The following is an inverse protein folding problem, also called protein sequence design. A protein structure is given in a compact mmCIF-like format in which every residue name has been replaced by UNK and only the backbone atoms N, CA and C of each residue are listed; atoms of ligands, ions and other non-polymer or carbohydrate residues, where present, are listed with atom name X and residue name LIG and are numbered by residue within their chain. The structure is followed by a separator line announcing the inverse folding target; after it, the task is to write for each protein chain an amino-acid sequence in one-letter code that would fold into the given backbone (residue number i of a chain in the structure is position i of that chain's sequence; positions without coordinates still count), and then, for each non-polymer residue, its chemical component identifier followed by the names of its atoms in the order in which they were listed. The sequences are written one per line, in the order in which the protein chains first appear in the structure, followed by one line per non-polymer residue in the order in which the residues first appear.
data_IF_860171657774
#
_entry.id   IF_860171657774
#
_cell.length_a   1.000
_cell.length_b   1.000
_cell.length_c   1.000
_cell.angle_alpha   90.00
_cell.angle_beta   90.00
_cell.angle_gamma   90.00
#
_symmetry.space_group_name_H-M   'P 1'
#
loop_
_entity.id
_entity.type
_entity.pdbx_description
1 polymer ?
#
# COMPACT_ATOMS: atom_id res chain seq x y z
N UNK A 1 -33.39 -5.91 -16.72
CA UNK A 1 -32.20 -6.56 -16.22
C UNK A 1 -31.39 -4.74 -15.78
N UNK A 2 -31.24 -4.64 -14.43
CA UNK A 2 -30.30 -3.58 -14.49
C UNK A 2 -28.90 -3.78 -14.33
N UNK A 3 -28.49 -3.18 -14.94
CA UNK A 3 -26.96 -3.00 -15.63
C UNK A 3 -25.94 -2.45 -14.51
N UNK A 4 -25.06 -3.49 -14.34
CA UNK A 4 -24.35 -3.18 -12.80
C UNK A 4 -23.22 -2.57 -13.36
N UNK A 5 -23.50 -1.24 -12.87
CA UNK A 5 -22.42 0.11 -13.10
C UNK A 5 -20.86 0.13 -12.73
N UNK A 6 -20.54 -0.30 -12.76
CA UNK A 6 -19.19 -0.70 -12.83
C UNK A 6 -18.60 0.32 -12.47
N UNK A 7 -18.62 0.88 -10.93
CA UNK A 7 -17.97 2.39 -10.41
C UNK A 7 -16.19 1.64 -10.81
N UNK A 8 -15.74 2.81 -11.99
CA UNK A 8 -14.15 2.36 -12.74
C UNK A 8 -13.60 2.98 -10.71
N UNK A 9 -12.41 1.80 -10.73
CA UNK A 9 -11.74 2.29 -9.48
C UNK A 9 -11.07 3.70 -9.93
N UNK A 10 -11.66 4.47 -8.78
CA UNK A 10 -11.11 6.45 -9.16
C UNK A 10 -9.37 6.37 -8.89
N UNK A 11 -8.79 5.72 -8.31
CA UNK A 11 -7.16 5.75 -8.42
C UNK A 11 -6.46 5.02 -9.79
N UNK A 12 -5.32 4.59 -8.88
CA UNK A 12 -4.24 4.36 -9.88
C UNK A 12 -4.10 3.12 -10.25
N UNK A 13 -4.01 2.23 -11.28
CA UNK A 13 -4.12 0.44 -11.59
C UNK A 13 -2.65 0.50 -10.75
N UNK A 14 -2.38 -0.85 -10.11
CA UNK A 14 -2.10 -1.37 -9.30
C UNK A 14 -0.42 -1.59 -10.42
N UNK A 15 -0.42 -1.98 -11.66
CA UNK A 15 0.00 -2.13 -12.18
C UNK A 15 0.66 -0.57 -12.73
N UNK A 16 -0.08 0.39 -12.97
CA UNK A 16 0.70 1.87 -13.16
C UNK A 16 1.57 2.11 -11.94
N UNK A 17 1.34 1.64 -10.39
CA UNK A 17 2.34 1.92 -9.62
C UNK A 17 2.91 1.31 -9.80
N UNK A 18 3.48 -0.22 -10.17
CA UNK A 18 4.34 -1.05 -10.51
C UNK A 18 5.96 0.11 -11.45
N UNK A 19 4.51 0.14 -12.22
CA UNK A 19 5.45 0.73 -13.46
C UNK A 19 6.50 2.19 -13.36
N UNK A 20 5.33 2.69 -12.38
CA UNK A 20 6.32 4.06 -11.97
C UNK A 20 7.22 3.24 -11.42
N UNK A 21 7.20 2.82 -10.10
CA UNK A 21 8.21 2.30 -9.05
C UNK A 21 9.22 1.77 -9.76
N UNK A 22 9.43 0.98 -10.75
CA UNK A 22 10.38 0.15 -11.99
C UNK A 22 10.97 1.54 -12.56
N UNK A 23 10.44 2.29 -13.36
CA UNK A 23 10.88 3.62 -14.28
C UNK A 23 11.81 4.52 -13.13
N UNK A 24 11.08 4.16 -12.16
CA UNK A 24 12.35 5.41 -11.08
C UNK A 24 13.45 4.16 -10.41
N UNK A 25 13.70 3.15 -11.22
CA UNK A 25 14.94 2.29 -10.76
C UNK A 25 15.04 1.27 -9.49
N UNK A 26 14.07 1.25 -8.66
CA UNK A 26 13.67 0.84 -7.34
C UNK A 26 12.51 -0.23 -7.82
N UNK A 27 12.20 -1.85 -7.04
CA UNK A 27 11.48 -2.53 -6.76
C UNK A 27 10.70 -2.35 -5.45
N UNK A 28 9.23 -2.93 -5.67
CA UNK A 28 8.67 -3.01 -4.29
C UNK A 28 8.99 -3.61 -3.38
N UNK A 29 9.98 -4.32 -3.33
CA UNK A 29 10.92 -5.43 -2.28
C UNK A 29 12.06 -4.44 -2.27
N UNK A 30 12.79 -3.68 -3.13
CA UNK A 30 13.62 -2.77 -2.35
C UNK A 30 13.09 -1.41 -1.29
N UNK A 31 11.80 -1.24 -2.10
CA UNK A 31 11.06 0.13 -1.20
C UNK A 31 10.86 -0.84 0.13
N UNK A 32 10.08 -1.74 0.02
CA UNK A 32 9.85 -1.99 1.47
C UNK A 32 11.16 -2.06 2.60
N UNK A 33 12.27 -2.61 1.98
CA UNK A 33 13.13 -2.76 2.78
C UNK A 33 13.76 -1.21 3.28
N UNK A 34 13.45 -0.13 2.37
CA UNK A 34 14.15 1.29 3.01
C UNK A 34 12.96 1.35 4.02
N UNK A 35 11.69 1.40 4.13
CA UNK A 35 10.88 1.23 5.04
C UNK A 35 10.85 0.88 6.54
N UNK A 36 11.75 -0.25 6.42
CA UNK A 36 11.92 -1.54 7.20
C UNK A 36 10.51 -2.54 7.41
N UNK A 37 10.33 -2.60 6.24
CA UNK A 37 8.88 -3.12 5.86
C UNK A 37 9.00 -5.18 5.42
N UNK A 38 8.52 -5.90 5.66
CA UNK A 38 8.65 -7.01 5.13
C UNK A 38 8.63 -6.74 3.22
N UNK A 39 9.34 -7.55 2.72
CA UNK A 39 9.23 -7.31 1.45
C UNK A 39 7.99 -7.63 0.68
N UNK A 40 7.21 -8.30 0.97
CA UNK A 40 5.68 -8.94 0.54
C UNK A 40 4.90 -7.71 0.71
N UNK A 41 5.30 -6.72 2.02
CA UNK A 41 4.22 -5.54 2.10
C UNK A 41 4.05 -4.20 0.78
N UNK A 42 4.93 -4.38 0.33
CA UNK A 42 4.63 -3.25 -0.77
C UNK A 42 3.78 -4.23 -1.80
N UNK A 43 4.05 -4.95 -2.00
CA UNK A 43 3.10 -6.39 -3.06
C UNK A 43 1.85 -6.42 -2.93
N UNK A 44 1.75 -6.52 -0.89
CA UNK A 44 0.08 -6.92 -0.52
C UNK A 44 -0.71 -5.23 -0.10
N UNK A 45 0.32 -3.83 -0.61
CA UNK A 45 -0.70 -2.97 -0.55
C UNK A 45 -1.25 -2.31 -1.34
N UNK A 46 -1.03 -3.30 -2.62
CA UNK A 46 -1.77 -3.08 -3.87
C UNK A 46 -3.28 -3.53 -3.85
N UNK A 47 -3.43 -4.73 -3.26
CA UNK A 47 -4.49 -5.62 -3.23
C UNK A 47 -5.41 -5.16 -1.95
N UNK A 48 -4.44 -5.15 -0.33
CA UNK A 48 -5.27 -4.64 0.66
C UNK A 48 -4.69 -3.28 1.33
N UNK A 49 -5.46 -3.04 2.00
CA UNK A 49 -5.18 -1.53 2.34
C UNK A 49 -4.18 -1.98 3.67
N UNK A 50 -2.58 -1.45 3.09
CA UNK A 50 -1.52 -1.43 3.28
C UNK A 50 -0.91 0.08 4.17
N UNK A 51 -1.48 0.54 5.18
CA UNK A 51 -1.09 1.73 5.55
C UNK A 51 0.65 2.01 5.64
N UNK A 52 1.11 1.51 6.47
CA UNK A 52 2.94 2.07 6.27
C UNK A 52 3.24 1.41 5.20
N UNK A 53 2.89 0.48 4.20
CA UNK A 53 3.34 0.09 2.89
C UNK A 53 3.12 1.34 1.80
N UNK A 54 1.61 1.75 1.95
CA UNK A 54 0.91 2.41 1.06
C UNK A 54 1.64 4.01 1.39
N UNK A 55 1.94 4.24 2.78
CA UNK A 55 2.29 5.54 2.57
C UNK A 55 4.15 5.49 2.49
N UNK A 56 4.56 4.30 2.46
CA UNK A 56 6.45 3.89 1.74
C UNK A 56 6.01 4.55 0.15
N UNK A 57 5.07 3.99 -0.36
CA UNK A 57 4.86 4.17 -1.59
C UNK A 57 4.89 5.29 -2.10
N UNK A 58 3.88 6.07 -1.49
CA UNK A 58 3.40 7.19 -1.45
C UNK A 58 4.30 8.12 -1.09
N UNK A 59 5.28 8.56 -0.67
CA UNK A 59 6.81 8.78 -0.16
C UNK A 59 7.66 8.81 -1.22
N UNK A 60 7.91 7.59 -2.06
CA UNK A 60 8.83 7.05 -3.16
C UNK A 60 8.37 8.10 -4.08
N UNK A 61 7.18 7.64 -4.68
CA UNK A 61 6.07 8.44 -5.91
C UNK A 61 5.85 9.64 -5.54
N UNK A 62 6.08 10.70 -4.39
CA UNK A 62 6.09 11.70 -3.69
C UNK A 62 4.31 11.99 -4.43
N UNK A 63 3.57 11.19 -4.63
CA UNK A 63 2.12 11.08 -4.79
C UNK A 63 1.19 10.64 -3.51
N UNK A 64 0.44 11.71 -3.23
CA UNK A 64 -0.76 11.64 -2.07
C UNK A 64 -1.63 10.50 -2.43
N UNK A 65 -1.48 9.81 -0.92
CA UNK A 65 -2.13 8.33 -0.73
C UNK A 65 -3.96 8.40 -1.34
N UNK A 66 -4.25 9.88 -0.99
CA UNK A 66 -5.41 9.84 -1.90
C UNK A 66 -5.50 9.84 -3.42
N UNK A 67 -4.53 10.13 -4.00
CA UNK A 67 -4.56 10.28 -5.55
C UNK A 67 -4.09 9.26 -5.85
N UNK A 68 -3.59 8.01 -5.41
CA UNK A 68 -3.06 6.61 -5.67
C UNK A 68 -4.21 5.75 -4.90
N UNK A 69 -5.16 6.10 -3.83
CA UNK A 69 -6.16 4.96 -3.81
C UNK A 69 -7.02 6.15 -2.86
N UNK A 70 -8.03 6.82 -3.60
CA UNK A 70 -9.54 7.78 -3.33
C UNK A 70 -10.30 6.99 -2.68
N UNK A 71 -10.49 5.79 -2.61
CA UNK A 71 -11.23 5.10 -1.91
C UNK A 71 -11.27 4.40 -0.53
N UNK A 72 -9.45 4.60 -0.44
CA UNK A 72 -8.89 4.46 0.94
C UNK A 72 -8.68 5.03 2.00
N UNK A 73 -7.96 6.59 0.97
CA UNK A 73 -7.75 7.76 2.19
C UNK A 73 -8.58 8.87 1.33
N UNK A 74 -8.61 9.93 2.33
CA UNK A 74 -9.00 11.44 1.93
C UNK A 74 -8.30 12.07 1.72
N UNK A 75 -8.62 13.30 1.03
CA UNK A 75 -7.33 14.39 0.66
C UNK A 75 -6.63 14.50 1.67
N UNK A 76 -6.84 15.01 3.04
CA UNK A 76 -6.15 15.16 4.23
C UNK A 76 -5.50 13.88 4.10
N UNK A 77 -5.00 13.15 3.89
CA UNK A 77 -4.30 11.73 4.53
C UNK A 77 -4.86 11.22 5.37
N UNK A 78 -6.41 11.47 5.92
CA UNK A 78 -6.84 10.25 6.66
C UNK A 78 -7.81 9.23 6.30
N UNK A 79 -6.75 8.18 6.30
CA UNK A 79 -7.69 6.99 5.77
C UNK A 79 -9.49 6.87 6.49
N UNK A 80 -10.35 6.03 5.81
CA UNK A 80 -11.71 5.95 5.60
C UNK A 80 -11.44 4.78 6.50
N UNK A 81 -12.02 4.94 7.95
CA UNK A 81 -12.08 3.81 8.85
C UNK A 81 -12.80 3.07 8.59
N UNK A 82 -13.34 1.68 8.38
CA UNK A 82 -14.26 1.43 8.51
C UNK A 82 -14.63 1.23 10.48
N UNK A 83 -14.87 1.06 10.61
CA UNK A 83 -15.38 0.86 12.24
C UNK A 83 -15.03 -0.10 12.62
N UNK A 84 -14.99 -1.15 11.90
CA UNK A 84 -14.23 -2.50 12.40
C UNK A 84 -12.96 -2.86 12.05
N UNK A 85 -12.02 -1.52 11.57
CA UNK A 85 -10.75 -2.23 11.55
C UNK A 85 -9.78 -1.57 12.67
N UNK A 86 -10.75 -1.44 14.10
CA UNK A 86 -9.86 -1.29 15.15
C UNK A 86 -9.25 -2.52 15.83
N UNK A 87 -9.46 -3.46 15.38
CA UNK A 87 -8.64 -5.25 15.54
C UNK A 87 -7.30 -4.97 14.43
N UNK A 88 -6.71 -4.37 13.99
CA UNK A 88 -5.68 -4.06 12.90
C UNK A 88 -4.70 -3.37 13.76
N UNK A 89 -4.59 -2.47 14.54
CA UNK A 89 -3.76 -2.16 15.42
C UNK A 89 -3.29 -3.17 16.99
N UNK A 90 -2.63 -3.95 16.58
CA UNK A 90 -1.07 -4.61 17.27
C UNK A 90 -0.95 -5.68 16.42
N UNK A 91 -0.25 -5.96 15.69
CA UNK A 91 0.44 -7.12 14.97
C UNK A 91 1.83 -7.34 14.26
N UNK A 92 2.06 -5.64 14.31
CA UNK A 92 3.40 -5.45 13.50
C UNK A 92 4.67 -5.38 14.45
N UNK A 93 4.74 -5.55 15.56
CA UNK A 93 5.78 -6.10 16.61
C UNK A 93 6.14 -7.17 17.08
N UNK A 94 5.77 -8.56 15.90
CA UNK A 94 5.93 -9.70 16.17
C UNK A 94 6.24 -10.53 14.81
N UNK A 95 7.22 -9.71 13.31
CA UNK A 95 7.91 -10.29 12.98
C UNK A 95 9.74 -10.81 13.30
N UNK A 96 9.58 -11.42 13.87
CA UNK A 96 11.00 -12.22 14.28
C UNK A 96 11.26 -13.08 13.83
N UNK A 97 12.39 -13.93 12.93
CA UNK A 97 12.88 -14.94 12.28
C UNK A 97 12.59 -15.30 10.74
N UNK A 98 14.11 -14.38 10.44
CA UNK A 98 15.06 -16.02 10.07
C UNK A 98 16.49 -15.01 10.95
N UNK A 99 16.89 -15.20 11.64
CA UNK A 99 18.67 -15.20 11.76
C UNK A 99 19.43 -16.37 11.41
N UNK A 100 20.18 -16.14 10.26
CA UNK A 100 21.32 -16.65 9.80
C UNK A 100 21.22 -18.52 9.91
N UNK A 101 21.32 -18.49 8.63
CA UNK A 101 22.17 -19.84 8.10
C UNK A 101 23.87 -20.16 7.77
N UNK A 102 24.60 -20.71 9.08
CA UNK A 102 25.90 -21.00 8.56
C UNK A 102 26.23 -22.18 7.65
#
# INVERSE_FOLDING_TARGET
MAAKKTRKPAGWHPADIRAEVSKRGKTLAGLARDAGLDESACRVALIRPLPKAELAISRFLGVSLHELWPLRWSPDGLRYRNVRAENYHDRDASHRQNSRAA
#
